data_IF_207303615160
#
_entry.id   IF_207303615160
#
_cell.length_a   1.000
_cell.length_b   1.000
_cell.length_c   1.000
_cell.angle_alpha   90.00
_cell.angle_beta   90.00
_cell.angle_gamma   90.00
#
_symmetry.space_group_name_H-M   'P 1'
#
loop_
_entity.id
_entity.type
_entity.pdbx_description
1 polymer ?
#
# COMPACT_ATOMS: atom_id res chain seq x y z
N UNK A 1 29.54 60.21 -34.02
CA UNK A 1 28.67 59.54 -34.15
C UNK A 1 28.73 58.07 -34.19
N UNK A 2 27.81 57.47 -33.37
CA UNK A 2 27.05 55.89 -33.18
C UNK A 2 27.60 54.75 -34.14
N UNK A 3 28.23 53.75 -33.70
CA UNK A 3 27.58 52.27 -33.62
C UNK A 3 28.10 51.67 -32.29
N UNK A 4 27.44 51.51 -31.21
CA UNK A 4 26.27 50.54 -31.28
C UNK A 4 27.22 49.52 -30.56
N UNK A 5 27.51 48.99 -29.69
CA UNK A 5 28.01 47.90 -28.80
C UNK A 5 27.06 46.88 -28.33
N UNK A 6 26.69 45.91 -29.08
CA UNK A 6 25.80 44.64 -29.48
C UNK A 6 26.17 44.05 -28.43
N UNK A 7 25.63 43.91 -27.00
CA UNK A 7 25.52 42.99 -25.83
C UNK A 7 24.67 41.58 -26.49
N UNK A 8 25.88 40.39 -26.47
CA UNK A 8 25.34 39.15 -26.64
C UNK A 8 24.41 38.72 -25.63
N UNK A 9 23.70 38.85 -24.92
CA UNK A 9 23.03 37.82 -23.48
C UNK A 9 22.77 36.35 -24.53
N UNK A 10 23.61 35.61 -23.65
CA UNK A 10 23.38 33.75 -24.19
C UNK A 10 22.17 33.78 -23.06
N UNK A 11 21.30 33.67 -23.63
CA UNK A 11 19.95 32.90 -22.79
C UNK A 11 20.40 31.29 -22.74
N UNK A 12 21.07 31.35 -21.29
CA UNK A 12 20.82 29.59 -20.97
C UNK A 12 19.51 29.19 -20.58
N UNK A 13 18.95 28.67 -21.77
CA UNK A 13 17.67 27.63 -22.17
C UNK A 13 18.30 26.94 -20.96
N UNK A 14 17.71 26.70 -19.54
CA UNK A 14 17.76 25.75 -18.65
C UNK A 14 16.69 24.86 -19.09
N UNK A 15 16.83 23.96 -20.48
CA UNK A 15 15.75 22.31 -20.62
C UNK A 15 16.08 21.92 -19.07
N UNK A 16 14.63 22.54 -18.31
CA UNK A 16 13.88 21.65 -17.26
C UNK A 16 13.49 20.78 -18.31
N UNK A 17 14.16 19.40 -18.10
CA UNK A 17 13.87 17.75 -17.88
C UNK A 17 12.76 18.02 -16.97
N UNK A 18 11.46 18.03 -17.40
CA UNK A 18 10.22 17.38 -16.56
C UNK A 18 10.57 15.73 -16.41
N UNK A 19 10.86 15.47 -15.56
CA UNK A 19 11.00 13.99 -15.24
C UNK A 19 9.52 13.34 -15.49
N UNK A 20 8.81 13.07 -16.44
CA UNK A 20 7.99 12.01 -16.58
C UNK A 20 7.71 11.23 -15.56
N UNK A 21 6.34 11.12 -14.48
CA UNK A 21 6.43 10.45 -13.36
C UNK A 21 6.11 8.71 -14.21
N UNK A 22 6.24 8.57 -15.64
CA UNK A 22 6.09 7.29 -16.46
C UNK A 22 7.43 6.44 -16.08
N UNK A 23 8.51 6.81 -15.21
CA UNK A 23 9.30 5.67 -15.26
C UNK A 23 8.76 4.31 -14.44
N UNK A 24 7.46 4.04 -14.54
CA UNK A 24 6.91 2.72 -13.78
C UNK A 24 5.74 2.50 -14.45
N UNK A 25 5.44 3.12 -15.62
CA UNK A 25 4.33 2.51 -16.74
C UNK A 25 5.26 0.84 -17.50
N UNK A 26 4.20 0.05 -16.58
CA UNK A 26 4.17 -1.48 -17.29
C UNK A 26 3.78 -1.05 -18.71
N UNK A 27 4.25 -1.91 -19.72
CA UNK A 27 3.73 -2.96 -20.67
C UNK A 27 2.92 -3.85 -20.00
N UNK A 28 1.30 -3.29 -20.91
CA UNK A 28 -0.25 -4.15 -20.31
C UNK A 28 0.15 -5.53 -21.70
N UNK A 29 0.02 -6.04 -21.30
CA UNK A 29 0.40 -7.84 -22.37
C UNK A 29 -0.55 -7.54 -23.04
N UNK A 30 -1.69 -6.71 -22.46
CA UNK A 30 -2.75 -6.11 -23.53
C UNK A 30 -3.27 -4.93 -23.80
N UNK A 31 -3.55 -4.05 -24.48
CA UNK A 31 -3.98 -2.66 -24.65
C UNK A 31 -5.40 -2.74 -24.41
N UNK A 32 -5.88 -3.75 -23.81
CA UNK A 32 -7.00 -3.81 -23.24
C UNK A 32 -7.20 -4.64 -21.62
N UNK A 33 -5.87 -4.92 -21.05
CA UNK A 33 -5.88 -5.73 -20.27
C UNK A 33 -6.30 -7.19 -20.49
N UNK A 34 -7.72 -6.83 -18.90
CA UNK A 34 -8.72 -8.16 -18.91
C UNK A 34 -9.91 -8.05 -19.45
N UNK A 35 -9.86 -6.60 -20.43
CA UNK A 35 -11.38 -6.54 -20.44
C UNK A 35 -11.19 -7.06 -22.28
N UNK A 36 -12.51 -6.76 -22.55
CA UNK A 36 -12.90 -7.19 -23.85
C UNK A 36 -12.62 -5.67 -24.97
N UNK A 37 -12.62 -5.55 -25.85
CA UNK A 37 -12.57 -4.51 -26.72
C UNK A 37 -13.93 -3.97 -26.95
N UNK A 38 -14.81 -4.80 -27.04
CA UNK A 38 -16.33 -3.88 -27.46
C UNK A 38 -16.84 -4.01 -25.87
N UNK A 39 -16.17 -3.08 -24.93
CA UNK A 39 -16.99 -2.90 -23.56
C UNK A 39 -17.18 -1.42 -23.36
N UNK A 40 -17.57 -1.34 -22.93
CA UNK A 40 -17.91 0.20 -22.22
C UNK A 40 -17.49 0.50 -20.44
N UNK A 41 -17.18 -0.85 -20.15
CA UNK A 41 -16.12 -0.56 -18.67
C UNK A 41 -15.40 0.54 -18.36
N UNK A 42 -14.33 0.91 -19.73
CA UNK A 42 -13.50 1.79 -19.89
C UNK A 42 -13.86 3.14 -19.58
N UNK A 43 -15.29 3.88 -19.94
CA UNK A 43 -16.12 4.80 -19.38
C UNK A 43 -16.29 5.05 -18.14
N UNK A 44 -16.03 3.87 -16.91
CA UNK A 44 -16.12 4.09 -15.60
C UNK A 44 -14.69 4.69 -14.99
N UNK A 45 -13.74 4.37 -15.80
CA UNK A 45 -12.44 5.60 -15.32
C UNK A 45 -11.77 6.33 -16.42
N UNK A 46 -12.34 6.20 -17.49
CA UNK A 46 -11.48 7.21 -18.34
C UNK A 46 -12.64 8.05 -19.40
N UNK A 47 -11.67 9.20 -19.29
CA UNK A 47 -12.60 9.81 -20.88
C UNK A 47 -11.53 10.27 -21.86
N UNK A 48 -11.69 10.43 -23.13
CA UNK A 48 -10.87 10.32 -23.92
C UNK A 48 -10.34 12.08 -24.38
N UNK A 49 -11.49 13.02 -24.32
CA UNK A 49 -11.58 14.40 -24.55
C UNK A 49 -11.21 15.29 -23.53
N UNK A 50 -11.88 14.91 -22.42
CA UNK A 50 -11.49 15.40 -21.11
C UNK A 50 -11.08 15.27 -19.69
N UNK A 51 -9.99 14.26 -20.00
CA UNK A 51 -9.62 13.64 -18.78
C UNK A 51 -8.74 14.55 -17.83
N UNK A 52 -9.35 15.04 -16.80
CA UNK A 52 -8.16 15.58 -15.78
C UNK A 52 -6.83 15.13 -15.40
N UNK A 53 -6.90 13.52 -15.71
CA UNK A 53 -5.91 13.03 -15.20
C UNK A 53 -5.25 12.54 -15.98
N UNK A 54 -3.68 12.22 -15.73
CA UNK A 54 -3.00 11.17 -16.78
C UNK A 54 -3.58 10.06 -16.98
N UNK A 55 -2.96 9.43 -18.10
CA UNK A 55 -3.77 8.20 -18.86
C UNK A 55 -5.25 8.16 -18.58
N UNK A 56 -5.71 9.07 -19.16
CA UNK A 56 -7.32 9.96 -19.40
C UNK A 56 -8.11 9.49 -18.22
N UNK A 57 -7.61 9.36 -17.03
CA UNK A 57 -8.40 9.46 -15.80
C UNK A 57 -9.41 10.48 -15.76
N UNK A 58 -10.99 9.96 -15.54
CA UNK A 58 -11.42 10.86 -15.47
C UNK A 58 -12.19 11.95 -13.93
N UNK A 59 -11.27 11.61 -13.14
CA UNK A 59 -10.76 12.34 -11.73
C UNK A 59 -9.26 11.81 -11.35
N UNK A 60 -9.05 12.84 -10.61
CA UNK A 60 -7.60 13.02 -9.73
C UNK A 60 -7.90 13.56 -8.48
N UNK A 61 -6.72 13.02 -7.50
CA UNK A 61 -6.04 12.48 -7.65
C UNK A 61 -6.65 10.83 -7.73
N UNK A 62 -6.02 9.95 -8.42
CA UNK A 62 -6.37 8.61 -8.93
C UNK A 62 -7.23 8.02 -7.91
N UNK A 63 -7.20 8.21 -6.63
CA UNK A 63 -8.00 7.72 -5.32
C UNK A 63 -9.38 8.72 -5.08
N UNK A 64 -9.78 9.69 -5.97
CA UNK A 64 -10.86 10.01 -6.14
C UNK A 64 -11.80 9.29 -6.82
N UNK A 65 -11.33 8.85 -7.99
CA UNK A 65 -11.71 7.83 -8.96
C UNK A 65 -12.16 6.88 -8.17
N UNK A 66 -11.38 5.95 -7.41
CA UNK A 66 -11.64 4.75 -6.94
C UNK A 66 -12.68 4.89 -5.64
N UNK A 67 -12.83 6.04 -5.28
CA UNK A 67 -13.40 5.95 -3.94
C UNK A 67 -14.94 6.31 -4.38
N UNK A 68 -15.03 6.72 -5.97
CA UNK A 68 -16.63 6.99 -6.72
C UNK A 68 -17.42 5.58 -6.48
N UNK A 69 -16.89 4.37 -6.06
CA UNK A 69 -17.47 3.07 -5.98
C UNK A 69 -16.98 2.53 -4.67
N UNK A 70 -15.97 2.77 -3.95
CA UNK A 70 -15.10 2.39 -2.87
C UNK A 70 -15.57 3.51 -1.92
N UNK A 71 -15.94 3.85 -2.14
CA UNK A 71 -16.57 4.82 -0.70
C UNK A 71 -18.14 3.97 -0.10
N UNK A 72 -18.17 2.82 0.19
CA UNK A 72 -19.60 1.77 0.37
C UNK A 72 -20.50 2.08 -0.31
N UNK A 73 -20.62 2.62 -1.49
CA UNK A 73 -21.96 2.98 -2.01
C UNK A 73 -22.00 2.46 -3.68
N UNK A 74 -20.96 2.03 -4.19
CA UNK A 74 -20.75 1.64 -5.69
C UNK A 74 -20.03 0.43 -5.69
N UNK A 75 -19.26 -0.01 -3.97
CA UNK A 75 -18.69 -1.61 -4.30
C UNK A 75 -19.34 -1.55 -2.73
N UNK A 76 -19.24 -3.19 -2.77
CA UNK A 76 -19.33 -3.46 -0.81
C UNK A 76 -18.28 -2.99 -0.05
N UNK A 77 -16.96 -2.67 -0.78
CA UNK A 77 -16.39 -1.72 -0.11
C UNK A 77 -15.82 -0.88 0.42
N UNK A 78 -16.12 -0.35 1.59
CA UNK A 78 -15.84 1.28 1.60
C UNK A 78 -14.25 1.40 2.10
N UNK A 79 -13.51 1.60 1.56
CA UNK A 79 -12.04 1.64 2.01
C UNK A 79 -11.76 3.31 1.57
N UNK A 80 -12.35 4.64 1.55
CA UNK A 80 -12.27 5.53 1.72
C UNK A 80 -12.07 5.84 3.49
N UNK A 81 -12.87 5.63 3.77
CA UNK A 81 -12.68 5.21 5.42
C UNK A 81 -11.43 4.83 5.85
N UNK A 82 -11.09 4.07 5.75
CA UNK A 82 -9.66 3.98 6.01
C UNK A 82 -8.48 4.56 5.74
N UNK A 83 -8.98 5.34 4.49
CA UNK A 83 -7.59 6.51 3.99
C UNK A 83 -8.41 7.71 4.45
N UNK A 84 -9.08 7.60 5.13
CA UNK A 84 -9.60 9.46 5.75
C UNK A 84 -9.76 9.27 7.24
N UNK A 85 -8.75 8.37 7.60
CA UNK A 85 -7.78 8.45 9.52
C UNK A 85 -7.42 9.59 9.63
N UNK A 86 -7.40 9.92 10.78
CA UNK A 86 -6.21 10.96 10.60
C UNK A 86 -4.44 10.59 11.12
N UNK A 87 -4.22 10.89 9.79
CA UNK A 87 -2.77 10.42 9.82
C UNK A 87 -1.64 10.59 11.16
N UNK A 88 -1.98 11.69 12.40
CA UNK A 88 -1.17 11.84 13.55
C UNK A 88 -1.52 10.41 14.66
N UNK A 89 -2.76 9.83 14.41
CA UNK A 89 -3.11 9.05 15.65
C UNK A 89 -3.68 7.62 14.98
N UNK A 90 -3.23 7.46 13.31
CA UNK A 90 -3.47 6.09 12.82
C UNK A 90 -2.55 5.67 12.08
N UNK A 91 -2.21 4.16 11.61
CA UNK A 91 -1.21 3.86 10.37
C UNK A 91 -1.89 3.71 9.03
N UNK A 92 -1.45 4.26 8.45
CA UNK A 92 -1.72 3.96 6.85
C UNK A 92 -0.99 3.94 5.97
N UNK A 93 -0.79 3.08 4.43
CA UNK A 93 0.24 3.09 3.48
C UNK A 93 0.15 4.70 2.75
N UNK A 94 1.06 5.67 2.53
CA UNK A 94 0.53 6.58 2.43
C UNK A 94 0.05 6.91 0.65
N UNK A 95 -0.71 6.60 0.59
CA UNK A 95 -1.66 6.85 -0.80
C UNK A 95 -1.58 8.80 -0.63
N UNK A 96 -1.87 9.16 -2.47
CA UNK A 96 -2.11 10.13 -2.46
C UNK A 96 -3.82 10.69 -2.34
N UNK A 97 -4.49 11.06 -1.24
CA UNK A 97 -5.73 11.18 -1.26
C UNK A 97 -6.03 13.03 -1.13
N UNK A 98 -7.32 13.25 -0.98
CA UNK A 98 -7.40 14.58 -0.27
C UNK A 98 -9.15 14.42 0.19
N UNK A 99 -8.79 13.55 1.75
CA UNK A 99 -10.09 13.71 2.48
C UNK A 99 -10.44 14.37 3.34
N UNK A 100 -11.61 14.80 4.14
CA UNK A 100 -11.61 15.64 5.25
C UNK A 100 -11.22 15.63 6.88
N UNK A 101 -10.53 14.20 7.07
CA UNK A 101 -9.86 14.14 8.36
C UNK A 101 -8.19 13.47 7.92
N UNK A 102 -8.10 13.44 6.52
CA UNK A 102 -6.53 12.53 5.69
C UNK A 102 -6.56 14.01 4.50
N UNK A 103 -6.33 15.50 4.79
CA UNK A 103 -6.28 16.50 3.61
C UNK A 103 -5.21 16.42 3.47
N UNK A 104 -5.01 16.13 1.89
CA UNK A 104 -3.76 17.00 1.33
C UNK A 104 -2.45 15.70 1.06
N UNK A 105 -1.99 15.32 0.11
CA UNK A 105 -1.45 14.99 -0.23
C UNK A 105 0.48 14.95 0.33
N UNK A 106 0.71 14.14 1.89
CA UNK A 106 1.50 15.01 2.35
C UNK A 106 2.63 14.28 1.59
N UNK A 107 3.82 14.48 1.20
CA UNK A 107 5.35 14.09 0.88
C UNK A 107 5.63 13.30 2.13
N UNK A 108 5.00 11.85 2.38
CA UNK A 108 5.37 10.98 3.44
C UNK A 108 7.20 10.52 3.24
N UNK A 109 7.70 11.58 3.70
CA UNK A 109 9.20 11.38 3.99
C UNK A 109 9.66 10.28 5.02
N UNK A 110 9.97 9.43 5.09
CA UNK A 110 9.94 8.34 6.01
C UNK A 110 10.58 8.61 7.59
N UNK A 111 9.92 9.04 8.72
CA UNK A 111 10.21 9.51 10.00
C UNK A 111 11.33 7.81 10.36
N UNK A 112 11.30 7.15 9.94
CA UNK A 112 12.32 6.28 10.41
C UNK A 112 13.34 5.92 9.59
N UNK A 113 14.26 5.87 10.31
CA UNK A 113 15.65 5.50 10.00
C UNK A 113 16.21 3.90 9.11
N UNK A 114 14.91 3.54 9.30
CA UNK A 114 15.08 1.83 8.95
C UNK A 114 15.43 1.65 7.75
N UNK A 115 14.77 2.62 6.16
CA UNK A 115 15.15 2.65 5.31
C UNK A 115 14.21 1.62 4.20
N UNK A 116 13.18 1.02 4.86
CA UNK A 116 12.35 0.05 4.62
C UNK A 116 11.63 0.52 3.42
N UNK A 117 10.87 1.46 3.12
CA UNK A 117 10.73 1.46 1.64
C UNK A 117 10.81 2.87 1.07
N UNK A 118 10.48 3.54 -0.03
CA UNK A 118 10.90 4.53 -0.62
C UNK A 118 9.85 5.75 -0.16
N UNK A 119 9.92 7.22 -0.22
CA UNK A 119 9.33 8.15 0.04
C UNK A 119 7.93 7.81 -0.58
N UNK A 120 6.84 8.22 -0.16
CA UNK A 120 5.70 8.01 -0.93
C UNK A 120 5.71 9.53 -1.25
N UNK A 121 4.02 9.81 -1.71
CA UNK A 121 2.77 9.09 -1.80
C UNK A 121 2.94 8.65 -2.70
N UNK A 122 1.38 7.30 -2.75
CA UNK A 122 1.77 6.28 -3.83
C UNK A 122 0.37 6.56 -4.84
N UNK A 123 -0.34 5.97 -5.45
CA UNK A 123 -1.93 5.51 -6.08
C UNK A 123 -2.02 4.72 -6.03
N UNK A 124 -2.99 4.55 -5.59
CA UNK A 124 -3.62 2.68 -5.72
C UNK A 124 -3.45 1.79 -6.17
N UNK A 125 -3.33 2.18 -7.74
CA UNK A 125 -2.06 1.28 -8.97
C UNK A 125 -0.88 0.95 -8.33
N UNK A 126 -0.29 1.25 -7.88
CA UNK A 126 1.00 0.48 -7.04
C UNK A 126 1.02 -0.11 -7.12
N UNK A 127 -0.09 -0.98 -5.98
CA UNK A 127 -0.10 -2.26 -5.78
C UNK A 127 -1.60 -2.76 -6.11
N UNK A 128 -1.69 -1.88 -6.88
CA UNK A 128 -3.36 -2.58 -7.66
C UNK A 128 -3.12 -2.64 -9.24
N UNK A 129 -3.63 -3.52 -9.46
CA UNK A 129 -4.04 -3.54 -11.84
C UNK A 129 -5.50 -3.20 -12.06
N UNK A 130 -5.64 -2.04 -11.92
CA UNK A 130 -7.48 -1.85 -12.29
C UNK A 130 -7.80 -2.25 -13.34
N UNK A 131 -6.89 -3.17 -14.34
CA UNK A 131 -7.35 -3.41 -15.36
C UNK A 131 -7.56 -5.50 -15.38
N UNK A 132 -7.05 -5.57 -14.54
CA UNK A 132 -7.01 -7.26 -14.01
C UNK A 132 -6.06 -7.95 -14.54
N UNK A 133 -5.11 -7.90 -15.35
CA UNK A 133 -4.57 -8.47 -16.20
C UNK A 133 -3.32 -9.44 -15.49
N UNK A 134 -3.19 -9.02 -14.45
CA UNK A 134 -2.41 -9.65 -13.24
C UNK A 134 -2.47 -10.78 -13.16
N UNK A 135 -4.17 -11.71 -12.71
CA UNK A 135 -4.10 -12.81 -12.45
C UNK A 135 -4.39 -12.66 -10.99
N UNK A 136 -3.77 -12.26 -9.82
CA UNK A 136 -3.84 -11.90 -8.92
C UNK A 136 -5.04 -11.19 -8.05
N UNK A 137 -5.62 -12.06 -7.15
CA UNK A 137 -6.49 -11.64 -6.48
C UNK A 137 -6.58 -10.11 -5.89
N UNK A 138 -8.13 -9.30 -5.78
CA UNK A 138 -8.35 -8.23 -5.70
C UNK A 138 -7.81 -7.17 -6.32
N UNK A 139 -7.38 -7.32 -7.49
CA UNK A 139 -6.84 -7.25 -8.61
C UNK A 139 -5.65 -6.24 -8.28
N UNK A 140 -4.81 -7.37 -7.07
CA UNK A 140 -3.10 -6.96 -6.84
C UNK A 140 -1.97 -6.97 -8.25
N UNK A 141 -1.36 -6.27 -8.08
CA UNK A 141 -0.33 -6.32 -9.59
C UNK A 141 0.57 -7.57 -9.27
N UNK A 142 0.99 -7.99 -7.84
CA UNK A 142 1.94 -9.18 -7.97
C UNK A 142 1.22 -9.90 -6.49
N UNK A 143 1.41 -10.93 -5.99
CA UNK A 143 1.22 -12.33 -4.86
C UNK A 143 0.79 -11.53 -4.05
N UNK A 144 0.12 -12.18 -3.08
CA UNK A 144 -0.05 -11.79 -1.39
C UNK A 144 -1.30 -12.99 -0.82
N UNK A 145 -0.42 -13.43 -0.56
CA UNK A 145 -1.39 -14.97 0.34
C UNK A 145 -1.17 -14.70 1.87
N UNK A 146 -2.45 -14.47 1.85
CA UNK A 146 -3.45 -14.47 2.91
C UNK A 146 -4.03 -15.48 3.53
N UNK A 147 -3.41 -17.28 3.13
CA UNK A 147 -3.92 -18.17 4.32
C UNK A 147 -3.31 -18.23 5.09
N UNK A 148 -3.96 -18.97 6.01
CA UNK A 148 -3.70 -19.00 7.92
C UNK A 148 -2.22 -19.57 7.76
N UNK A 149 -1.09 -20.37 6.80
CA UNK A 149 -0.26 -21.09 6.96
C UNK A 149 0.65 -20.71 5.87
N UNK A 150 1.45 -19.95 5.44
CA UNK A 150 2.47 -19.61 4.34
C UNK A 150 4.10 -19.73 4.35
N UNK A 151 4.22 -20.71 3.52
CA UNK A 151 5.26 -21.48 3.63
C UNK A 151 6.25 -20.49 2.89
N UNK A 152 7.53 -19.23 3.45
CA UNK A 152 7.76 -18.42 2.79
C UNK A 152 9.22 -19.12 2.34
N UNK A 153 10.05 -18.94 1.67
CA UNK A 153 11.33 -19.48 0.91
C UNK A 153 11.35 -20.79 0.33
N UNK A 154 10.23 -20.76 -0.13
CA UNK A 154 10.19 -22.28 -0.70
C UNK A 154 10.59 -21.65 -2.09
N UNK A 155 10.31 -23.47 -3.24
CA UNK A 155 10.08 -23.13 -4.44
C UNK A 155 9.16 -22.85 -4.81
N UNK A 156 8.89 -21.86 -5.69
CA UNK A 156 7.57 -21.24 -6.14
C UNK A 156 7.81 -19.60 -6.57
N UNK A 157 6.19 -18.54 -6.52
CA UNK A 157 6.90 -17.04 -6.66
C UNK A 157 6.55 -16.88 -5.16
N UNK A 158 7.37 -15.80 -4.86
CA UNK A 158 7.04 -15.49 -3.58
C UNK A 158 5.61 -15.27 -2.78
N UNK A 159 5.33 -15.70 -1.98
CA UNK A 159 3.83 -15.05 -1.79
C UNK A 159 3.47 -13.68 -1.03
N UNK A 160 4.43 -12.56 -1.07
CA UNK A 160 4.49 -11.50 -0.43
C UNK A 160 5.20 -10.39 -1.29
N UNK A 161 5.15 -10.78 -2.89
CA UNK A 161 5.62 -10.00 -3.65
C UNK A 161 5.08 -8.88 -3.48
N UNK A 162 4.21 -8.13 -3.45
CA UNK A 162 3.24 -7.23 -3.09
C UNK A 162 3.71 -6.31 -2.23
N UNK A 163 4.20 -6.48 -1.00
CA UNK A 163 4.75 -6.35 0.00
C UNK A 163 6.32 -5.57 -0.08
N UNK A 164 7.05 -6.74 -0.96
CA UNK A 164 8.38 -6.80 -1.28
C UNK A 164 8.93 -5.28 -2.43
N UNK A 165 7.79 -5.23 -3.30
CA UNK A 165 8.06 -3.87 -3.73
C UNK A 165 8.55 -2.02 -3.41
N UNK A 166 8.21 -2.19 -2.11
CA UNK A 166 8.46 -0.91 -0.87
C UNK A 166 9.51 -1.86 -0.17
N UNK A 167 9.25 -3.09 0.32
CA UNK A 167 9.27 -3.87 1.83
C UNK A 167 10.63 -4.60 1.54
N UNK A 168 11.87 -4.54 2.15
CA UNK A 168 12.95 -5.02 2.78
C UNK A 168 12.56 -6.47 2.94
N UNK A 169 12.48 -7.71 2.30
CA UNK A 169 11.92 -8.80 2.58
C UNK A 169 13.40 -9.61 3.50
N UNK A 170 14.61 -8.87 2.96
CA UNK A 170 16.06 -9.18 3.75
C UNK A 170 15.98 -8.90 5.25
N UNK A 171 15.51 -7.62 5.30
CA UNK A 171 15.50 -6.89 6.94
C UNK A 171 14.33 -7.68 7.91
N UNK A 172 12.85 -7.38 7.04
CA UNK A 172 12.15 -8.32 7.31
C UNK A 172 12.54 -9.58 8.12
N UNK A 173 12.53 -10.30 7.21
CA UNK A 173 12.50 -11.85 7.25
C UNK A 173 13.79 -12.46 7.75
N UNK A 174 14.48 -11.70 8.18
CA UNK A 174 16.03 -11.87 9.47
C UNK A 174 15.75 -11.28 10.63
N UNK A 175 14.74 -10.19 10.97
CA UNK A 175 14.78 -9.78 12.22
C UNK A 175 14.57 -10.58 13.01
N UNK A 176 15.01 -11.31 14.34
CA UNK A 176 15.25 -11.54 15.45
C UNK A 176 15.26 -10.62 16.43
N UNK A 177 15.60 -9.11 16.57
CA UNK A 177 15.95 -8.71 17.59
C UNK A 177 14.45 -7.75 18.27
N UNK A 178 13.48 -7.40 17.33
CA UNK A 178 12.66 -6.18 17.61
C UNK A 178 10.99 -7.39 17.82
N UNK A 179 10.33 -7.03 17.39
CA UNK A 179 9.33 -8.13 17.02
C UNK A 179 9.73 -9.94 16.51
N UNK A 180 10.78 -10.09 16.12
CA UNK A 180 11.34 -11.08 15.50
C UNK A 180 10.45 -11.37 14.36
N UNK A 181 10.61 -10.71 13.33
CA UNK A 181 9.43 -10.96 12.37
C UNK A 181 9.91 -13.00 11.50
N UNK A 182 11.42 -12.87 11.66
CA UNK A 182 11.86 -14.50 11.49
C UNK A 182 11.13 -15.28 11.86
N UNK A 183 10.76 -15.44 13.32
CA UNK A 183 10.24 -16.38 14.21
C UNK A 183 9.02 -16.57 13.58
N UNK A 184 8.44 -15.54 13.20
CA UNK A 184 6.31 -15.47 12.81
C UNK A 184 6.52 -16.04 11.31
N UNK A 185 7.65 -15.38 10.88
CA UNK A 185 7.10 -15.43 9.46
C UNK A 185 7.83 -17.06 8.98
N UNK A 186 9.07 -17.83 9.33
CA UNK A 186 9.69 -18.63 8.72
C UNK A 186 9.80 -20.00 9.34
N UNK A 187 9.40 -19.95 10.95
CA UNK A 187 8.87 -20.50 12.05
C UNK A 187 7.61 -20.75 11.91
N UNK A 188 6.48 -19.94 12.42
CA UNK A 188 5.31 -20.28 12.52
C UNK A 188 4.87 -20.58 11.69
N UNK A 189 4.93 -20.03 10.27
CA UNK A 189 4.30 -19.68 9.00
C UNK A 189 3.38 -18.81 9.13
N UNK A 190 3.01 -17.87 9.88
CA UNK A 190 1.89 -16.76 9.91
C UNK A 190 2.31 -16.14 8.61
N UNK A 191 1.35 -15.81 8.20
CA UNK A 191 0.86 -15.05 7.33
C UNK A 191 1.16 -13.60 7.18
N UNK A 192 1.68 -12.82 6.54
CA UNK A 192 1.79 -11.31 6.74
C UNK A 192 0.51 -10.44 7.26
N UNK A 193 -0.77 -11.14 6.80
CA UNK A 193 -2.04 -11.05 6.75
C UNK A 193 -2.49 -11.67 8.22
N UNK A 194 -1.91 -11.74 8.95
CA UNK A 194 -2.27 -12.44 10.37
C UNK A 194 -2.29 -11.71 11.27
N UNK A 195 -1.54 -10.37 11.37
CA UNK A 195 -1.44 -9.13 11.74
C UNK A 195 -1.12 -7.74 10.90
N UNK A 196 -1.02 -8.02 9.51
CA UNK A 196 -1.54 -6.62 8.77
C UNK A 196 -2.50 -6.75 7.69
N UNK A 197 -3.92 -7.40 8.88
CA UNK A 197 -5.03 -8.23 7.22
C UNK A 197 -5.16 -6.98 6.51
N UNK A 198 -5.35 -5.64 6.84
CA UNK A 198 -5.50 -4.24 5.85
C UNK A 198 -4.32 -3.74 5.86
N UNK A 199 -3.76 -3.70 4.85
CA UNK A 199 -2.41 -3.24 4.28
C UNK A 199 -3.39 -1.64 4.31
N UNK A 200 -4.17 -1.02 3.98
CA UNK A 200 -4.77 0.77 3.68
C UNK A 200 -4.86 1.55 4.90
N UNK A 201 -5.72 1.44 5.65
CA UNK A 201 -5.45 2.32 7.03
C UNK A 201 -6.19 1.49 8.50
N UNK A 202 -5.48 1.70 9.59
CA UNK A 202 -5.96 1.21 10.58
C UNK A 202 -5.39 2.10 11.82
N UNK A 203 -6.47 1.92 12.79
CA UNK A 203 -6.55 2.70 14.27
C UNK A 203 -5.41 2.52 15.26
N UNK A 204 -4.83 1.49 14.67
CA UNK A 204 -3.40 0.56 15.55
C UNK A 204 -2.05 1.18 14.76
N UNK A 205 -0.96 1.36 15.28
CA UNK A 205 -0.05 1.84 14.81
C UNK A 205 0.88 0.52 14.10
N UNK A 206 1.73 0.95 13.37
CA UNK A 206 2.87 -0.52 12.55
C UNK A 206 1.80 -1.37 11.70
N UNK A 207 0.74 -0.69 11.07
CA UNK A 207 -0.21 -1.46 10.24
C UNK A 207 -1.09 -2.23 11.00
N UNK A 208 -1.03 -2.62 12.43
CA UNK A 208 -1.77 -3.79 12.85
C UNK A 208 -3.30 -4.13 12.96
N UNK A 209 -3.76 -4.67 12.03
CA UNK A 209 -5.01 -5.33 12.68
C UNK A 209 -5.08 -7.13 12.33
N UNK A 210 -5.47 -7.51 12.91
CA UNK A 210 -5.46 -8.66 13.54
C UNK A 210 -6.28 -9.53 12.22
N UNK A 211 -6.18 -10.54 11.78
CA UNK A 211 -7.30 -11.01 10.79
C UNK A 211 -8.16 -11.83 11.02
N UNK A 212 -9.46 -11.55 11.06
CA UNK A 212 -10.40 -12.04 11.91
C UNK A 212 -10.90 -13.77 11.68
N UNK A 213 -10.21 -14.26 10.08
CA UNK A 213 -10.96 -15.49 9.94
C UNK A 213 -9.86 -16.57 10.75
N UNK A 214 -8.72 -16.09 11.38
CA UNK A 214 -8.13 -17.12 12.20
C UNK A 214 -7.23 -16.94 13.15
N UNK A 215 -7.44 -15.55 13.42
CA UNK A 215 -6.89 -15.39 14.92
C UNK A 215 -7.94 -14.95 15.74
N UNK A 216 -8.24 -15.01 16.86
CA UNK A 216 -9.02 -15.24 17.82
C UNK A 216 -8.40 -14.63 19.38
N UNK A 217 -9.84 -14.25 20.22
CA UNK A 217 -9.46 -14.01 21.71
C UNK A 217 -8.26 -15.13 22.14
N UNK A 218 -7.26 -14.59 23.01
CA UNK A 218 -6.57 -15.34 23.97
C UNK A 218 -8.00 -16.07 24.76
N UNK A 219 -7.11 -17.23 24.51
CA UNK A 219 -7.91 -18.86 25.16
C UNK A 219 -8.03 -18.69 26.82
N UNK A 220 -6.94 -18.05 27.46
CA UNK A 220 -6.79 -18.03 28.70
C UNK A 220 -6.92 -17.08 29.65
N UNK A 221 -7.71 -15.95 28.35
CA UNK A 221 -8.18 -14.35 29.25
C UNK A 221 -9.52 -14.03 28.99
N UNK A 222 -9.97 -14.71 27.80
CA UNK A 222 -11.37 -14.75 26.83
C UNK A 222 -11.40 -13.76 26.27
N UNK A 223 -10.22 -12.51 26.19
CA UNK A 223 -10.38 -11.40 25.29
C UNK A 223 -9.00 -11.18 24.40
N UNK A 224 -9.30 -9.84 23.43
CA UNK A 224 -8.94 -9.59 22.32
C UNK A 224 -9.46 -9.67 21.56
N UNK A 225 -9.16 -10.02 20.12
CA UNK A 225 -7.25 -9.56 19.71
C UNK A 225 -7.03 -8.50 19.53
N UNK A 226 -6.20 -7.89 20.82
CA UNK A 226 -5.60 -6.70 20.83
C UNK A 226 -4.04 -6.59 20.84
N UNK A 227 -3.22 -5.81 20.43
CA UNK A 227 -2.35 -4.92 20.26
C UNK A 227 -2.21 -3.90 21.01
N UNK A 228 -1.02 -3.54 21.59
CA UNK A 228 -0.61 -2.53 22.63
C UNK A 228 0.68 -2.28 22.21
N UNK A 229 1.15 -1.03 21.10
CA UNK A 229 2.70 -0.63 21.34
C UNK A 229 2.68 0.58 22.08
N UNK A 230 4.21 -0.37 22.79
CA UNK A 230 4.64 0.62 23.72
C UNK A 230 6.05 1.20 23.53
N UNK A 231 6.19 1.51 22.60
CA UNK A 231 7.11 2.24 21.72
C UNK A 231 8.56 1.25 21.85
N UNK A 232 9.54 2.00 21.23
CA UNK A 232 11.19 1.58 21.15
C UNK A 232 11.03 0.05 20.64
N UNK A 233 10.30 0.08 19.43
CA UNK A 233 9.77 -1.30 18.76
C UNK A 233 9.72 -2.43 19.46
N UNK A 234 9.04 -2.33 20.24
CA UNK A 234 8.13 -3.32 21.87
C UNK A 234 6.67 -2.96 21.42
N UNK A 235 6.58 -4.10 21.67
CA UNK A 235 4.59 -4.25 22.20
C UNK A 235 4.19 -5.41 22.65
N UNK A 236 2.95 -5.30 23.09
CA UNK A 236 2.18 -6.43 23.80
C UNK A 236 1.21 -7.17 22.85
N UNK A 237 0.50 -7.96 22.52
CA UNK A 237 -0.33 -8.81 22.37
C UNK A 237 -1.25 -9.73 23.10
N UNK A 238 -2.68 -9.45 23.06
CA UNK A 238 -3.50 -10.50 23.80
C UNK A 238 -4.33 -10.87 22.96
N UNK A 239 -3.81 -12.17 22.46
CA UNK A 239 -4.82 -13.13 21.02
C UNK A 239 -4.44 -14.73 21.47
N UNK A 240 -5.39 -15.48 20.51
CA UNK A 240 -4.87 -16.78 20.18
C UNK A 240 -4.98 -16.80 18.51
N UNK A 241 -3.42 -17.46 18.32
CA UNK A 241 -3.12 -17.56 16.72
C UNK A 241 -2.32 -18.96 16.77
N UNK A 242 -3.05 -19.72 15.89
CA UNK A 242 -2.78 -21.22 15.69
C UNK A 242 -2.80 -21.75 17.31
N UNK A 243 -3.44 -21.84 18.28
CA UNK A 243 -3.89 -22.26 18.75
C UNK A 243 -2.34 -21.90 20.28
N UNK A 244 -1.61 -20.94 19.58
CA UNK A 244 -0.88 -20.52 20.66
C UNK A 244 -1.34 -19.27 21.01
N UNK A 245 -1.87 -19.46 22.31
CA UNK A 245 -2.00 -18.20 23.56
C UNK A 245 -1.14 -16.99 23.44
N UNK A 246 -1.42 -15.75 23.59
CA UNK A 246 -0.76 -14.16 23.51
C UNK A 246 -1.40 -13.90 25.02
N UNK A 247 -0.78 -14.06 25.93
CA UNK A 247 -1.87 -13.32 27.17
C UNK A 247 -0.80 -12.58 27.85
N UNK A 248 -0.76 -11.14 28.14
CA UNK A 248 -0.30 -10.63 27.14
C UNK A 248 1.10 -10.84 27.11
N UNK A 249 1.50 -11.53 25.47
CA UNK A 249 2.86 -11.93 25.43
C UNK A 249 3.42 -10.17 25.06
N UNK A 250 4.60 -9.85 25.31
CA UNK A 250 5.33 -8.63 25.02
C UNK A 250 6.93 -9.37 24.45
N UNK A 251 7.30 -8.27 22.96
CA UNK A 251 8.22 -8.38 22.69
C UNK A 251 9.21 -7.37 22.60
#
# INVERSE_FOLDING_TARGET
>A
MIPAMTLFLAAMVVLLFATSDDANAQSYTSPHGGFSSSTQLCTLCHTIHEAPGNRLLKEMPESTLCFTCHNGTGSVYNIQVQMDMDPAANAMHPIKVSLPNNPGVYSYTPVTTANVAPPGPYDCSFCHNPHGDSGYGSLLRWSYDTSEYVTYGGMGSDPYETCWNCHSSSAITTDMTYFRHRFHIKRAKASCSACHYSPHGVANTELVRFNPLYVTNSTSLNSGPTYVDNGDHSGSCTLSCHGVDHNPYSY
#
